data_IF_009734076214
#
_entry.id   IF_009734076214
#
_cell.length_a   1.000
_cell.length_b   1.000
_cell.length_c   1.000
_cell.angle_alpha   90.00
_cell.angle_beta   90.00
_cell.angle_gamma   90.00
#
_symmetry.space_group_name_H-M   'P 1'
#
loop_
_entity.id
_entity.type
_entity.pdbx_description
1 polymer ?
#
# COMPACT_ATOMS: atom_id res chain seq x y z
N UNK A 1 -36.92 -36.04 44.54
CA UNK A 1 -36.46 -36.09 42.89
C UNK A 1 -36.67 -35.09 42.51
N UNK A 2 -36.12 -33.67 42.67
CA UNK A 2 -34.91 -33.65 42.18
C UNK A 2 -34.02 -34.00 40.81
N UNK A 3 -34.39 -32.66 40.16
CA UNK A 3 -33.37 -32.89 39.09
C UNK A 3 -33.78 -31.45 38.31
N UNK A 4 -33.25 -30.09 39.00
CA UNK A 4 -33.34 -29.06 38.10
C UNK A 4 -32.36 -28.92 37.28
N UNK A 5 -32.09 -28.50 35.94
CA UNK A 5 -31.31 -27.74 35.25
C UNK A 5 -31.35 -26.66 34.82
N UNK A 6 -30.74 -25.89 35.13
CA UNK A 6 -30.50 -24.25 35.53
C UNK A 6 -29.59 -24.62 33.77
N UNK A 7 -29.76 -24.15 32.54
CA UNK A 7 -29.11 -23.29 31.98
C UNK A 7 -28.21 -21.70 32.45
N UNK A 8 -27.06 -22.37 32.73
CA UNK A 8 -25.75 -21.84 33.36
C UNK A 8 -25.63 -20.63 32.04
N UNK A 9 -25.36 -19.50 32.69
CA UNK A 9 -24.44 -18.12 32.56
C UNK A 9 -23.78 -18.35 31.57
N UNK A 10 -23.97 -17.86 30.24
CA UNK A 10 -23.71 -17.50 29.19
C UNK A 10 -22.73 -16.24 29.68
N UNK A 11 -21.25 -16.95 30.44
CA UNK A 11 -19.71 -16.31 30.44
C UNK A 11 -19.42 -15.28 29.95
N UNK A 12 -20.02 -13.83 29.60
CA UNK A 12 -19.30 -13.14 28.84
C UNK A 12 -17.74 -13.92 28.42
N UNK A 13 -17.06 -14.26 27.24
CA UNK A 13 -15.72 -14.17 27.03
C UNK A 13 -15.58 -13.08 26.89
N UNK A 14 -14.88 -11.97 27.74
CA UNK A 14 -14.27 -10.97 27.48
C UNK A 14 -13.20 -11.00 27.26
N UNK A 15 -12.58 -11.69 25.95
CA UNK A 15 -11.04 -11.41 25.08
C UNK A 15 -10.98 -9.97 25.05
N UNK A 16 -10.53 -9.52 26.09
CA UNK A 16 -8.96 -9.14 26.33
C UNK A 16 -8.56 -8.45 25.19
N UNK A 17 -8.20 -7.28 24.79
CA UNK A 17 -7.88 -6.08 23.74
C UNK A 17 -6.52 -7.05 23.55
N UNK A 18 -6.10 -6.19 22.06
CA UNK A 18 -5.49 -6.74 21.69
C UNK A 18 -3.77 -6.81 22.22
N UNK A 19 -2.78 -7.67 22.24
CA UNK A 19 -1.62 -7.60 22.76
C UNK A 19 -0.88 -6.32 23.05
N UNK A 20 -0.21 -5.86 23.46
CA UNK A 20 0.91 -4.56 22.89
C UNK A 20 2.24 -5.50 23.13
N UNK A 21 2.95 -4.93 21.92
CA UNK A 21 4.14 -5.80 21.73
C UNK A 21 4.69 -4.37 22.63
N UNK A 22 6.11 -4.81 22.88
CA UNK A 22 7.02 -4.42 23.73
C UNK A 22 8.37 -4.13 22.60
N UNK A 23 9.52 -3.79 22.80
CA UNK A 23 10.63 -3.51 22.08
C UNK A 23 11.24 -4.42 21.46
N UNK A 24 11.13 -5.36 22.45
CA UNK A 24 11.89 -6.50 21.85
C UNK A 24 11.49 -7.60 20.86
N UNK A 25 9.52 -7.50 21.27
CA UNK A 25 9.00 -8.28 19.79
C UNK A 25 8.68 -7.26 18.91
N UNK A 26 8.96 -6.14 19.04
CA UNK A 26 8.32 -5.01 17.76
C UNK A 26 10.08 -5.00 16.47
N UNK A 27 11.18 -5.54 17.26
CA UNK A 27 12.41 -5.72 16.82
C UNK A 27 12.28 -6.92 15.83
N UNK A 28 11.82 -8.31 16.39
CA UNK A 28 11.49 -9.33 16.00
C UNK A 28 11.01 -9.74 14.87
N UNK A 29 9.57 -9.02 14.90
CA UNK A 29 8.97 -8.50 13.79
C UNK A 29 9.30 -7.64 12.72
N UNK A 30 10.38 -6.71 13.27
CA UNK A 30 11.40 -5.74 11.84
C UNK A 30 12.50 -7.07 11.31
N UNK A 31 12.83 -7.42 12.13
CA UNK A 31 13.74 -8.81 11.43
C UNK A 31 13.26 -9.73 11.00
N UNK A 32 11.94 -9.88 10.96
CA UNK A 32 11.68 -10.88 9.91
C UNK A 32 11.05 -10.55 8.82
N UNK A 33 10.30 -8.95 9.07
CA UNK A 33 10.02 -8.54 7.62
C UNK A 33 11.33 -7.64 6.89
N UNK A 34 12.38 -7.82 7.52
CA UNK A 34 13.67 -7.16 6.88
C UNK A 34 14.30 -8.50 5.91
N UNK A 35 14.19 -10.27 6.51
CA UNK A 35 14.41 -11.03 5.28
C UNK A 35 13.22 -11.19 4.35
N UNK A 36 11.95 -11.31 4.95
CA UNK A 36 10.77 -11.29 3.99
C UNK A 36 10.86 -10.62 2.78
N UNK A 37 10.96 -9.02 3.24
CA UNK A 37 10.92 -8.32 2.06
C UNK A 37 12.15 -7.63 0.76
N UNK A 38 13.49 -8.46 1.70
CA UNK A 38 14.71 -8.78 0.75
C UNK A 38 14.02 -9.68 -0.06
N UNK A 39 13.96 -11.17 0.11
CA UNK A 39 13.26 -12.08 -0.51
C UNK A 39 12.12 -11.59 -1.46
N UNK A 40 11.10 -10.97 -1.16
CA UNK A 40 10.38 -10.38 -2.15
C UNK A 40 11.00 -9.27 -3.79
N UNK A 41 11.76 -8.56 -2.69
CA UNK A 41 12.32 -7.79 -4.09
C UNK A 41 13.31 -8.45 -4.73
N UNK A 42 13.85 -9.30 -4.30
CA UNK A 42 14.76 -10.55 -4.74
C UNK A 42 14.45 -11.16 -5.94
N UNK A 43 12.98 -11.59 -5.77
CA UNK A 43 11.72 -12.43 -7.08
C UNK A 43 11.21 -11.58 -7.23
N UNK A 44 10.79 -10.16 -7.43
CA UNK A 44 10.34 -9.33 -8.48
C UNK A 44 11.50 -8.96 -9.60
N UNK A 45 12.96 -8.80 -9.03
CA UNK A 45 13.95 -8.36 -9.80
C UNK A 45 14.24 -9.48 -10.76
N UNK A 46 13.70 -10.96 -10.19
CA UNK A 46 13.96 -12.22 -10.96
C UNK A 46 13.42 -11.83 -12.13
N UNK A 47 12.16 -12.03 -11.91
CA UNK A 47 10.65 -11.88 -12.87
C UNK A 47 11.04 -10.69 -13.78
N UNK A 48 11.66 -9.40 -13.80
CA UNK A 48 11.48 -8.19 -14.38
C UNK A 48 12.93 -9.26 -15.51
N UNK A 49 13.97 -9.33 -14.60
CA UNK A 49 14.54 -9.64 -15.94
C UNK A 49 14.46 -11.19 -16.55
N UNK A 50 13.73 -11.95 -16.22
CA UNK A 50 12.64 -12.47 -17.29
C UNK A 50 12.10 -11.69 -17.86
N UNK A 51 11.12 -11.17 -17.64
CA UNK A 51 10.14 -10.59 -18.43
C UNK A 51 11.34 -9.30 -19.80
N UNK A 52 11.89 -9.28 -19.33
CA UNK A 52 13.27 -8.03 -20.60
C UNK A 52 13.76 -9.24 -21.37
N UNK A 53 14.33 -10.18 -20.68
CA UNK A 53 14.78 -11.26 -22.01
C UNK A 53 13.89 -11.84 -22.33
N UNK A 54 12.68 -12.17 -22.28
CA UNK A 54 11.39 -12.75 -23.35
C UNK A 54 10.95 -11.33 -23.98
N UNK A 55 10.97 -9.87 -24.00
CA UNK A 55 10.64 -9.17 -24.59
C UNK A 55 11.85 -8.84 -25.71
N UNK A 56 13.17 -8.70 -25.64
CA UNK A 56 13.96 -8.98 -26.34
C UNK A 56 14.14 -9.95 -27.02
N UNK A 57 13.63 -11.46 -26.15
CA UNK A 57 13.22 -12.61 -27.39
C UNK A 57 11.84 -12.01 -28.72
N UNK A 58 11.17 -11.66 -28.68
CA UNK A 58 10.08 -11.15 -29.38
C UNK A 58 10.87 -10.43 -30.62
N UNK A 59 11.35 -9.11 -29.88
CA UNK A 59 12.06 -8.28 -30.84
C UNK A 59 13.03 -9.02 -31.89
N UNK A 60 13.72 -9.47 -31.28
CA UNK A 60 15.04 -10.18 -31.94
C UNK A 60 14.46 -11.01 -32.87
N UNK A 61 13.10 -11.78 -32.84
CA UNK A 61 12.45 -12.71 -33.75
C UNK A 61 11.72 -11.81 -34.81
N UNK A 62 11.08 -10.58 -33.84
CA UNK A 62 10.39 -9.41 -35.14
C UNK A 62 11.29 -8.73 -36.34
N UNK A 63 12.75 -9.04 -35.74
CA UNK A 63 13.60 -8.13 -36.40
C UNK A 63 13.93 -9.10 -37.35
N UNK A 64 14.60 -10.30 -37.19
CA UNK A 64 14.38 -11.39 -38.00
C UNK A 64 13.63 -11.99 -38.95
N UNK A 65 12.12 -12.34 -38.86
CA UNK A 65 11.10 -11.99 -39.94
C UNK A 65 10.81 -10.90 -41.05
N UNK A 66 11.15 -9.52 -40.34
CA UNK A 66 11.79 -7.81 -41.43
C UNK A 66 12.42 -8.41 -42.12
N UNK A 67 13.54 -8.87 -41.42
CA UNK A 67 15.22 -9.06 -41.95
C UNK A 67 14.95 -10.16 -43.39
N UNK A 68 14.17 -11.30 -43.37
CA UNK A 68 13.45 -12.41 -44.03
C UNK A 68 12.44 -12.26 -44.77
N UNK A 69 11.85 -10.73 -44.98
CA UNK A 69 10.80 -10.76 -45.96
C UNK A 69 9.77 -11.22 -45.82
N UNK A 70 9.54 -12.30 -44.54
CA UNK A 70 8.37 -13.12 -43.99
C UNK A 70 7.14 -12.45 -44.20
N UNK A 71 6.05 -12.56 -45.30
CA UNK A 71 4.64 -11.96 -45.03
C UNK A 71 3.64 -12.42 -43.80
N UNK A 72 2.74 -11.03 -43.09
CA UNK A 72 1.89 -11.22 -42.45
C UNK A 72 0.59 -12.06 -41.97
N UNK A 73 1.04 -13.04 -43.21
CA UNK A 73 -0.26 -13.92 -43.46
C UNK A 73 0.78 -15.32 -43.09
N UNK A 74 2.04 -15.62 -42.91
CA UNK A 74 2.43 -16.83 -42.75
C UNK A 74 2.36 -17.14 -41.23
N UNK A 75 2.05 -18.04 -40.45
CA UNK A 75 1.69 -19.04 -39.61
C UNK A 75 3.02 -18.60 -38.88
N UNK A 76 2.93 -18.15 -37.74
CA UNK A 76 4.34 -18.44 -36.59
C UNK A 76 4.33 -19.18 -35.34
N UNK A 77 4.27 -20.21 -35.60
CA UNK A 77 3.84 -20.87 -33.87
C UNK A 77 5.05 -20.66 -33.12
N UNK A 78 6.36 -20.25 -33.51
CA UNK A 78 7.32 -20.31 -32.74
C UNK A 78 6.56 -18.39 -31.90
N UNK A 79 6.46 -17.59 -32.67
CA UNK A 79 6.44 -16.20 -32.46
C UNK A 79 4.90 -16.24 -31.43
N UNK A 80 3.88 -17.10 -31.50
CA UNK A 80 2.71 -17.34 -30.85
C UNK A 80 2.86 -17.64 -29.61
N UNK A 81 3.88 -18.78 -29.77
CA UNK A 81 4.33 -19.15 -28.48
C UNK A 81 5.03 -18.09 -27.36
N UNK A 82 6.01 -17.56 -27.87
CA UNK A 82 7.29 -16.93 -27.86
C UNK A 82 6.43 -15.54 -27.15
N UNK A 83 5.52 -14.80 -27.76
CA UNK A 83 3.98 -13.79 -27.43
C UNK A 83 3.60 -14.20 -25.96
N UNK A 84 2.94 -15.42 -26.15
CA UNK A 84 2.42 -15.87 -25.01
C UNK A 84 3.34 -16.09 -23.53
N UNK A 85 4.57 -16.52 -23.77
CA UNK A 85 5.41 -16.65 -23.07
C UNK A 85 5.56 -15.00 -22.36
N UNK A 86 6.09 -14.53 -23.22
CA UNK A 86 6.32 -12.63 -22.54
C UNK A 86 5.13 -12.38 -21.81
N UNK A 87 3.75 -12.51 -21.92
CA UNK A 87 2.49 -12.07 -21.49
C UNK A 87 2.55 -12.05 -20.26
N UNK A 88 2.52 -13.61 -20.59
CA UNK A 88 2.89 -14.52 -18.98
C UNK A 88 3.61 -14.22 -17.46
N UNK A 89 5.29 -13.62 -18.52
CA UNK A 89 6.38 -13.45 -17.73
C UNK A 89 6.11 -11.79 -17.02
N UNK A 90 5.52 -10.78 -18.36
CA UNK A 90 4.98 -9.72 -18.14
C UNK A 90 3.98 -9.38 -16.68
N UNK A 91 2.73 -10.02 -16.35
CA UNK A 91 2.07 -10.21 -15.25
C UNK A 91 2.20 -10.71 -14.09
N UNK A 92 3.33 -12.02 -14.33
CA UNK A 92 3.92 -12.42 -13.25
C UNK A 92 5.02 -11.42 -12.70
N UNK A 93 5.86 -10.36 -13.39
CA UNK A 93 6.67 -8.90 -13.11
C UNK A 93 5.59 -8.16 -12.13
N UNK A 94 4.38 -7.98 -13.03
CA UNK A 94 3.95 -7.13 -12.35
C UNK A 94 3.17 -6.94 -11.02
N UNK A 95 2.68 -8.89 -10.71
CA UNK A 95 2.25 -9.23 -9.67
C UNK A 95 3.59 -9.02 -8.63
N UNK A 96 4.47 -9.84 -9.07
CA UNK A 96 5.75 -9.28 -8.08
C UNK A 96 6.19 -8.16 -7.28
N UNK A 97 6.36 -7.22 -8.28
CA UNK A 97 6.72 -5.72 -8.31
C UNK A 97 5.55 -5.49 -6.95
N UNK A 98 3.93 -5.27 -7.59
CA UNK A 98 3.12 -5.32 -6.78
C UNK A 98 3.30 -5.33 -5.14
N UNK A 99 3.51 -7.06 -4.91
CA UNK A 99 3.09 -7.59 -3.87
C UNK A 99 5.06 -7.27 -2.78
N UNK A 100 5.90 -7.12 -3.83
CA UNK A 100 7.24 -6.51 -3.06
C UNK A 100 6.73 -5.06 -2.67
N UNK A 101 6.29 -4.35 -3.21
CA UNK A 101 5.69 -3.21 -2.94
C UNK A 101 5.28 -2.48 -1.37
N UNK A 102 3.93 -3.88 -1.52
CA UNK A 102 3.09 -3.78 -0.17
C UNK A 102 3.45 -4.46 1.25
N UNK A 103 4.67 -5.40 0.24
CA UNK A 103 5.68 -5.95 2.00
C UNK A 103 6.30 -4.61 2.24
N UNK A 104 7.02 -4.10 1.44
CA UNK A 104 7.83 -3.20 2.14
C UNK A 104 7.53 -1.34 2.41
N UNK A 105 6.07 -1.30 1.83
CA UNK A 105 5.41 -0.22 2.11
C UNK A 105 4.59 -0.68 3.88
N UNK A 106 4.32 -1.91 4.43
CA UNK A 106 4.24 -2.54 5.49
C UNK A 106 5.19 -2.76 6.82
N UNK A 107 6.51 -2.95 6.12
CA UNK A 107 7.56 -2.36 6.63
C UNK A 107 8.08 -1.37 7.00
N UNK A 108 8.28 -0.66 5.83
CA UNK A 108 8.23 0.86 6.45
C UNK A 108 7.16 1.70 7.50
N UNK A 109 6.00 1.01 7.48
CA UNK A 109 4.95 1.52 8.85
C UNK A 109 5.71 1.62 10.01
N UNK A 110 5.72 -0.18 10.11
CA UNK A 110 6.10 -0.66 11.19
C UNK A 110 7.63 -0.31 11.84
N UNK A 111 8.81 0.13 11.15
CA UNK A 111 10.00 0.80 11.42
C UNK A 111 9.70 2.14 11.84
N UNK A 112 8.47 2.58 11.05
CA UNK A 112 8.09 4.45 11.74
C UNK A 112 7.58 4.15 12.93
N UNK A 113 6.54 3.01 13.40
CA UNK A 113 5.81 2.70 14.42
C UNK A 113 7.27 2.31 15.60
N UNK A 114 8.11 1.46 15.51
CA UNK A 114 9.18 1.05 16.05
C UNK A 114 9.45 2.63 16.52
N UNK A 115 9.90 3.39 15.73
CA UNK A 115 11.02 4.06 16.13
C UNK A 115 10.09 5.31 16.90
N UNK A 116 8.79 5.64 16.63
CA UNK A 116 7.83 6.13 17.49
C UNK A 116 7.66 5.78 18.94
N UNK A 117 7.91 3.92 19.07
CA UNK A 117 7.56 3.46 20.40
C UNK A 117 9.13 3.70 21.19
N UNK A 118 10.06 3.49 20.84
CA UNK A 118 11.14 3.78 20.92
C UNK A 118 11.76 4.72 21.59
N UNK A 119 11.27 6.26 21.25
CA UNK A 119 11.02 7.92 21.26
C UNK A 119 10.44 8.03 22.44
N UNK A 120 8.98 7.79 22.42
CA UNK A 120 7.98 7.55 23.24
C UNK A 120 8.28 6.94 24.64
N UNK A 121 8.94 5.77 24.54
CA UNK A 121 8.72 4.89 25.40
C UNK A 121 7.48 4.11 25.61
N UNK A 122 6.62 3.92 24.61
CA UNK A 122 5.49 3.23 24.34
C UNK A 122 5.14 2.25 24.18
N UNK A 123 4.30 1.58 24.02
CA UNK A 123 4.07 0.05 23.48
C UNK A 123 3.15 0.49 22.12
N UNK A 124 3.21 -0.61 21.54
CA UNK A 124 2.40 -1.00 20.59
C UNK A 124 1.43 -1.42 20.36
N UNK A 125 0.61 -1.59 20.07
CA UNK A 125 -0.96 -2.43 19.76
C UNK A 125 -0.36 -3.37 18.68
N UNK A 126 -0.89 -4.95 19.14
CA UNK A 126 -0.50 -5.65 18.06
C UNK A 126 -1.06 -5.74 16.92
N UNK A 127 -2.84 -5.33 16.83
CA UNK A 127 -3.37 -4.64 16.01
C UNK A 127 -3.05 -3.56 15.21
N UNK A 128 -2.56 -2.85 15.27
CA UNK A 128 -1.84 -1.50 14.42
C UNK A 128 -1.11 -2.47 13.84
N UNK A 129 -0.01 -3.19 14.27
CA UNK A 129 1.14 -3.80 13.30
C UNK A 129 0.26 -4.11 12.46
N UNK A 130 -0.25 -5.64 12.43
CA UNK A 130 -1.32 -6.32 11.76
C UNK A 130 -1.87 -5.64 10.75
N UNK A 131 -2.55 -4.36 11.19
CA UNK A 131 -3.58 -3.37 10.20
C UNK A 131 -3.14 -3.46 8.95
N UNK A 132 -1.84 -3.43 8.26
CA UNK A 132 -0.84 -3.31 7.71
C UNK A 132 -0.71 -4.86 6.84
N UNK A 133 -1.01 -5.19 7.26
CA UNK A 133 -0.29 -6.63 6.61
C UNK A 133 -1.35 -6.92 5.35
N UNK A 134 -0.90 -7.23 4.19
CA UNK A 134 -1.78 -7.56 3.46
C UNK A 134 -2.72 -9.73 3.77
N UNK A 135 -2.47 -9.90 4.40
CA UNK A 135 -2.87 -11.26 4.15
C UNK A 135 -3.87 -11.69 5.36
N UNK A 136 -3.98 -10.38 6.41
CA UNK A 136 -4.82 -10.75 7.74
C UNK A 136 -6.68 -10.19 7.40
N UNK A 137 -7.06 -11.06 7.97
CA UNK A 137 -8.74 -10.20 8.30
C UNK A 137 -8.60 -9.90 9.95
N UNK A 138 -8.84 -8.51 10.02
CA UNK A 138 -9.06 -8.13 11.46
C UNK A 138 -10.91 -8.00 11.60
N UNK A 139 -11.38 -8.69 13.09
CA UNK A 139 -12.24 -8.50 13.74
C UNK A 139 -12.91 -7.13 14.15
N UNK A 140 -13.92 -6.94 14.40
CA UNK A 140 -14.32 -5.01 14.43
C UNK A 140 -13.63 -4.77 15.65
N UNK A 141 -13.41 -5.39 16.98
CA UNK A 141 -12.59 -4.99 18.32
C UNK A 141 -11.00 -4.51 17.70
N UNK A 142 -10.21 -5.28 16.74
CA UNK A 142 -8.69 -4.75 16.38
C UNK A 142 -8.99 -3.58 15.46
N UNK A 143 -10.10 -3.61 14.58
CA UNK A 143 -10.18 -1.98 13.93
C UNK A 143 -10.92 -1.15 14.26
N UNK A 144 -11.55 -1.13 15.55
CA UNK A 144 -11.17 0.83 16.57
C UNK A 144 -9.92 1.24 16.82
N UNK A 145 -8.86 0.12 16.31
CA UNK A 145 -7.30 0.10 16.97
C UNK A 145 -6.36 1.90 15.53
N UNK A 146 -7.83 1.57 14.30
CA UNK A 146 -7.23 2.09 13.63
C UNK A 146 -7.55 3.54 13.43
N UNK A 147 -7.14 4.51 12.64
CA UNK A 147 -7.40 5.72 13.16
C UNK A 147 -8.93 6.10 12.77
N UNK A 148 -9.67 6.95 13.15
CA UNK A 148 -10.76 7.39 12.97
C UNK A 148 -11.37 7.92 12.13
N UNK A 149 -12.47 7.95 11.08
CA UNK A 149 -12.84 8.73 9.85
C UNK A 149 -13.57 10.00 10.45
N UNK A 150 -12.78 11.25 9.70
CA UNK A 150 -13.57 12.27 10.29
C UNK A 150 -14.93 12.47 10.09
N UNK A 151 -15.32 13.21 10.88
CA UNK A 151 -17.17 13.46 10.53
C UNK A 151 -17.69 13.87 9.56
N UNK A 152 -16.23 14.83 9.15
CA UNK A 152 -16.55 15.58 7.81
C UNK A 152 -16.63 14.36 6.38
N UNK A 153 -15.29 13.34 6.67
CA UNK A 153 -15.67 12.68 5.30
C UNK A 153 -16.78 11.67 6.02
N UNK A 154 -17.07 11.10 6.90
CA UNK A 154 -18.19 10.62 6.88
C UNK A 154 -19.78 11.07 6.32
N UNK A 155 -19.61 12.35 6.94
CA UNK A 155 -20.92 12.85 6.34
C UNK A 155 -21.02 13.92 4.87
N UNK A 156 -19.86 13.76 4.18
CA UNK A 156 -19.82 13.99 3.02
C UNK A 156 -20.02 12.66 1.98
N UNK A 157 -19.99 11.45 2.84
CA UNK A 157 -19.96 10.15 2.11
C UNK A 157 -20.86 10.19 2.35
N UNK A 158 -21.84 10.28 3.50
CA UNK A 158 -23.34 9.94 3.01
C UNK A 158 -24.26 10.83 2.49
N UNK A 159 -23.63 12.17 2.13
CA UNK A 159 -24.62 12.98 1.26
C UNK A 159 -24.13 12.45 -0.32
N UNK A 160 -23.16 11.90 -0.46
CA UNK A 160 -22.90 11.41 -1.84
C UNK A 160 -23.43 10.05 -1.64
N UNK A 161 -23.99 9.15 -0.97
CA UNK A 161 -24.22 7.45 -0.92
C UNK A 161 -26.35 8.32 -0.89
N UNK A 162 -26.56 9.08 -0.51
CA UNK A 162 -28.14 9.55 -0.83
C UNK A 162 -28.33 10.31 -1.51
N UNK A 163 -27.30 11.02 -2.10
CA UNK A 163 -27.52 11.74 -3.28
C UNK A 163 -27.66 10.51 -4.69
N UNK A 164 -26.73 9.75 -4.52
CA UNK A 164 -27.50 8.51 -5.56
C UNK A 164 -28.34 7.84 -5.43
N UNK A 165 -29.07 7.78 -4.51
CA UNK A 165 -30.53 7.01 -4.27
C UNK A 165 -31.52 7.54 -4.79
N UNK A 166 -31.29 8.93 -5.50
CA UNK A 166 -32.02 10.23 -5.93
C UNK A 166 -32.40 9.89 -7.55
N UNK A 167 -33.46 9.77 -7.91
CA UNK A 167 -34.03 9.47 -9.51
C UNK A 167 -33.08 10.80 -10.20
N UNK A 168 -32.12 10.15 -11.21
CA UNK A 168 -31.70 11.01 -12.06
C UNK A 168 -33.03 11.93 -12.62
N UNK A 169 -33.19 12.94 -13.58
CA UNK A 169 -33.54 13.44 -14.48
C UNK A 169 -33.24 12.96 -16.01
N UNK A 170 -34.50 12.57 -16.49
CA UNK A 170 -33.80 11.98 -17.98
C UNK A 170 -33.20 13.10 -18.67
N UNK A 171 -32.08 12.52 -19.13
CA UNK A 171 -30.94 13.05 -19.83
C UNK A 171 -29.79 13.49 -19.56
N UNK A 172 -29.72 14.14 -18.10
CA UNK A 172 -28.44 13.78 -17.06
C UNK A 172 -27.14 13.46 -17.28
N UNK A 173 -26.42 12.97 -18.21
CA UNK A 173 -25.29 12.17 -18.41
C UNK A 173 -24.31 12.46 -17.36
N UNK A 174 -24.65 12.92 -16.11
CA UNK A 174 -23.45 13.27 -15.51
C UNK A 174 -22.93 11.85 -14.57
N UNK A 175 -21.23 12.49 -13.98
CA UNK A 175 -20.87 10.98 -13.66
C UNK A 175 -21.78 10.62 -12.40
N UNK A 176 -21.99 9.00 -12.85
CA UNK A 176 -23.14 8.23 -11.81
C UNK A 176 -22.90 8.53 -10.25
N UNK A 177 -23.68 9.45 -9.58
CA UNK A 177 -23.58 9.66 -8.18
C UNK A 177 -22.99 7.93 -7.35
N UNK A 178 -23.97 7.01 -7.78
CA UNK A 178 -23.36 5.65 -6.90
C UNK A 178 -21.85 5.70 -7.13
N UNK A 179 -21.19 5.82 -8.66
CA UNK A 179 -19.89 5.45 -8.55
C UNK A 179 -19.19 6.97 -7.74
N UNK A 180 -19.60 7.43 -7.53
CA UNK A 180 -18.53 9.10 -6.71
C UNK A 180 -19.43 8.79 -5.08
N UNK A 181 -19.85 7.83 -4.44
CA UNK A 181 -20.20 7.42 -3.47
C UNK A 181 -19.53 6.77 -3.00
N UNK A 182 -19.30 5.50 -4.07
CA UNK A 182 -18.59 4.41 -3.79
C UNK A 182 -16.50 4.40 -3.62
N UNK A 183 -16.57 5.15 -4.64
CA UNK A 183 -14.99 5.65 -4.95
C UNK A 183 -14.79 6.38 -3.32
N UNK A 184 -15.63 7.14 -2.75
CA UNK A 184 -15.21 8.01 -1.32
C UNK A 184 -15.30 7.45 -0.53
N UNK A 185 -15.97 6.01 -0.59
CA UNK A 185 -16.15 5.60 0.64
C UNK A 185 -14.74 4.53 0.54
N UNK A 186 -15.06 3.83 -0.45
CA UNK A 186 -13.46 3.43 -0.85
C UNK A 186 -12.33 3.86 -0.66
N UNK A 187 -12.40 5.32 -0.64
CA UNK A 187 -11.26 6.09 -0.35
C UNK A 187 -10.28 6.02 1.12
N UNK A 188 -11.55 5.99 1.93
CA UNK A 188 -12.01 6.01 3.59
C UNK A 188 -11.54 4.55 4.36
N UNK A 189 -11.77 3.50 3.26
CA UNK A 189 -11.43 1.97 3.62
C UNK A 189 -12.91 1.56 4.14
N UNK A 190 -13.89 1.96 3.76
CA UNK A 190 -15.18 1.64 4.33
C UNK A 190 -16.52 1.07 3.08
N UNK A 191 -17.00 0.63 2.91
CA UNK A 191 -18.33 0.63 2.61
C UNK A 191 -19.57 0.92 2.99
N UNK A 192 -20.73 1.27 1.84
CA UNK A 192 -21.81 1.86 1.71
C UNK A 192 -22.65 0.44 1.95
N UNK A 193 -23.86 0.67 2.98
CA UNK A 193 -24.54 -0.34 3.08
C UNK A 193 -25.84 0.38 3.13
N UNK A 194 -26.89 0.00 2.87
CA UNK A 194 -28.31 0.16 2.45
C UNK A 194 -29.20 -0.40 3.77
N UNK A 195 -29.64 0.08 4.48
CA UNK A 195 -30.49 -0.58 5.66
C UNK A 195 -31.71 0.45 5.69
N UNK A 196 -32.80 -0.25 5.66
CA UNK A 196 -34.24 0.52 6.02
C UNK A 196 -34.47 1.77 4.83
N UNK A 197 -33.66 1.77 3.85
CA UNK A 197 -33.52 2.73 3.12
C UNK A 197 -32.93 4.63 3.58
N UNK A 198 -31.76 4.07 4.21
CA UNK A 198 -30.78 4.99 4.46
C UNK A 198 -29.75 4.73 4.42
N UNK A 199 -28.56 5.24 3.83
CA UNK A 199 -27.29 4.45 3.91
C UNK A 199 -26.32 4.85 5.08
N UNK A 200 -25.41 3.60 5.17
CA UNK A 200 -24.67 3.35 6.29
C UNK A 200 -23.80 3.14 6.13
N UNK A 201 -22.33 3.43 6.62
CA UNK A 201 -20.86 3.04 6.52
C UNK A 201 -20.93 1.99 7.42
N UNK A 202 -20.26 0.87 6.77
CA UNK A 202 -19.44 -0.67 7.39
C UNK A 202 -18.32 -0.33 6.96
N UNK A 203 -17.25 -0.91 8.46
CA UNK A 203 -15.98 -1.77 8.12
C UNK A 203 -16.57 -3.19 7.46
N UNK A 204 -15.36 -3.15 6.35
CA UNK A 204 -15.38 -4.94 6.09
C UNK A 204 -13.85 -5.40 6.43
N UNK A 205 -13.17 -5.16 6.97
CA UNK A 205 -12.35 -5.73 7.79
C UNK A 205 -11.13 -6.13 6.80
N UNK A 206 -11.42 -5.93 5.09
CA UNK A 206 -10.44 -5.99 4.05
C UNK A 206 -9.11 -5.45 3.81
N UNK A 207 -7.76 -5.88 4.33
CA UNK A 207 -6.52 -5.29 3.83
C UNK A 207 -5.92 -4.71 3.87
N UNK A 208 -7.29 -4.04 2.43
CA UNK A 208 -6.90 -2.52 1.44
C UNK A 208 -7.30 -1.63 2.02
N UNK A 209 -8.83 -2.12 2.08
CA UNK A 209 -9.48 -0.76 2.88
C UNK A 209 -8.72 -0.29 4.21
N UNK A 210 -8.06 -1.61 5.09
CA UNK A 210 -7.56 -1.29 6.13
C UNK A 210 -6.25 0.05 5.88
N UNK A 211 -5.22 -0.06 4.99
CA UNK A 211 -4.54 0.17 4.55
C UNK A 211 -4.70 1.70 4.22
N UNK A 212 -6.01 1.42 3.18
CA UNK A 212 -6.43 3.10 2.86
C UNK A 212 -6.61 4.05 4.07
N UNK A 213 -7.28 3.56 5.02
CA UNK A 213 -7.45 4.05 6.33
C UNK A 213 -6.32 4.47 7.38
N UNK A 214 -5.87 3.57 7.13
CA UNK A 214 -4.26 3.80 7.82
C UNK A 214 -3.08 4.75 7.20
N UNK A 215 -3.28 4.85 6.05
CA UNK A 215 -2.14 5.68 4.99
C UNK A 215 -2.69 6.59 4.08
N UNK A 216 -3.69 6.52 3.99
CA UNK A 216 -4.81 7.75 2.82
C UNK A 216 -4.23 7.47 1.55
N UNK A 217 -4.23 9.27 0.97
CA UNK A 217 -3.71 9.46 -0.14
C UNK A 217 -2.59 8.58 -1.02
N UNK A 218 -1.86 8.34 0.01
CA UNK A 218 0.19 8.35 -0.23
C UNK A 218 -0.60 6.74 -0.72
N UNK A 219 -1.14 6.16 0.13
CA UNK A 219 -1.66 4.74 -0.59
C UNK A 219 -2.67 4.32 -1.50
N UNK A 220 -3.72 5.15 -1.95
CA UNK A 220 -4.52 5.41 -2.51
C UNK A 220 -3.61 5.26 -4.16
N UNK A 221 -3.11 6.37 -4.43
CA UNK A 221 -2.43 6.91 -5.78
C UNK A 221 -0.77 6.39 -6.09
N UNK A 222 -0.20 6.46 -4.98
CA UNK A 222 1.24 5.91 -5.10
C UNK A 222 1.69 4.19 -4.20
N UNK A 223 0.87 4.02 -4.13
CA UNK A 223 1.09 2.73 -2.87
C UNK A 223 1.87 2.81 -1.99
N UNK A 224 2.26 3.78 -1.29
CA UNK A 224 3.33 4.04 -0.59
C UNK A 224 2.48 4.32 1.49
N UNK A 225 3.24 3.89 2.09
CA UNK A 225 2.40 4.14 3.55
C UNK A 225 3.06 5.97 3.67
N UNK A 226 2.06 6.29 4.04
CA UNK A 226 1.94 7.51 4.63
C UNK A 226 3.40 7.24 6.11
N UNK A 227 4.73 8.21 5.72
CA UNK A 227 5.75 8.34 6.44
C UNK A 227 5.17 9.46 7.69
N UNK A 228 6.19 9.74 8.75
CA UNK A 228 6.17 10.80 9.64
C UNK A 228 6.92 11.62 9.19
N UNK A 229 6.20 12.82 9.54
CA UNK A 229 6.81 14.45 9.06
C UNK A 229 7.96 14.95 9.54
N UNK A 230 8.92 15.02 8.57
CA UNK A 230 10.47 14.92 8.81
C UNK A 230 10.91 16.10 10.45
N UNK A 231 9.91 16.84 11.16
CA UNK A 231 9.81 17.70 12.28
C UNK A 231 9.73 16.39 13.74
N UNK A 232 8.84 15.67 13.18
CA UNK A 232 8.41 14.56 14.58
C UNK A 232 9.46 13.29 13.80
N UNK A 233 9.67 12.85 12.80
CA UNK A 233 10.73 12.05 12.21
C UNK A 233 11.86 12.48 13.65
N UNK A 234 12.74 13.68 12.90
CA UNK A 234 14.03 14.49 13.91
C UNK A 234 13.13 14.23 15.70
N UNK A 235 12.39 14.55 16.13
CA UNK A 235 12.37 14.43 17.17
C UNK A 235 12.52 13.29 17.52
N UNK A 236 11.74 12.27 17.36
CA UNK A 236 11.90 10.45 17.48
C UNK A 236 13.40 10.28 17.70
N UNK A 237 13.94 10.24 16.49
CA UNK A 237 15.31 10.12 16.20
C UNK A 237 16.59 10.36 17.62
N UNK A 238 16.29 12.12 17.78
CA UNK A 238 16.46 12.79 19.28
C UNK A 238 16.11 11.87 20.44
N UNK A 239 14.72 11.33 20.65
CA UNK A 239 14.50 11.27 21.73
C UNK A 239 14.85 9.45 21.84
N UNK A 240 15.15 8.71 20.84
CA UNK A 240 15.58 7.57 20.45
C UNK A 240 17.14 7.72 20.72
N UNK A 241 18.07 8.81 20.81
CA UNK A 241 19.50 8.98 20.72
C UNK A 241 19.85 8.51 19.84
N UNK A 242 19.82 8.10 18.39
CA UNK A 242 20.24 7.84 17.46
C UNK A 242 21.55 8.64 17.29
N UNK A 243 22.60 7.76 16.95
CA UNK A 243 23.88 9.30 16.50
C UNK A 243 23.99 9.58 14.78
N UNK A 244 24.59 10.18 14.52
CA UNK A 244 24.98 10.77 13.74
C UNK A 244 26.54 9.91 13.00
N UNK A 245 26.13 8.98 11.71
CA UNK A 245 25.70 9.95 10.96
C UNK A 245 24.38 8.76 10.12
N UNK A 246 23.36 8.15 11.60
CA UNK A 246 22.61 7.28 11.30
C UNK A 246 21.02 8.09 10.98
N UNK A 247 21.30 8.92 11.70
CA UNK A 247 20.43 10.15 11.92
C UNK A 247 20.06 10.97 10.76
N UNK A 248 21.02 10.96 10.31
CA UNK A 248 21.21 12.13 8.60
C UNK A 248 20.63 10.73 6.99
N UNK A 249 21.29 10.22 7.61
CA UNK A 249 20.78 8.74 6.59
C UNK A 249 19.76 8.31 6.70
N UNK A 250 19.20 8.37 7.94
CA UNK A 250 17.83 7.71 7.93
C UNK A 250 16.69 8.79 7.62
N UNK A 251 17.01 10.55 7.84
CA UNK A 251 16.20 11.76 7.55
C UNK A 251 16.48 11.81 5.86
N UNK A 252 17.36 11.38 5.39
CA UNK A 252 17.49 11.46 3.60
C UNK A 252 16.78 10.51 3.02
N UNK A 253 16.86 9.30 3.50
CA UNK A 253 16.07 8.25 3.10
C UNK A 253 14.20 8.38 3.20
N UNK A 254 13.72 9.17 4.07
CA UNK A 254 12.51 9.14 4.55
C UNK A 254 12.51 10.74 3.36
N UNK A 255 13.15 11.40 3.36
CA UNK A 255 12.69 12.35 2.08
C UNK A 255 12.50 11.87 0.80
N UNK A 256 13.68 10.79 0.35
CA UNK A 256 14.01 10.12 -0.93
C UNK A 256 12.52 9.73 -1.29
N UNK A 257 11.84 8.91 -0.04
CA UNK A 257 10.55 8.40 -0.62
C UNK A 257 9.78 9.58 -0.50
N UNK A 258 9.71 10.42 0.20
CA UNK A 258 8.45 11.80 0.23
C UNK A 258 8.74 12.31 -1.15
N UNK A 259 9.69 12.25 -1.70
CA UNK A 259 10.08 13.32 -2.85
C UNK A 259 9.70 11.92 -4.39
N UNK A 260 9.44 10.35 -4.29
CA UNK A 260 9.27 9.68 -5.25
C UNK A 260 7.69 9.54 -5.24
N UNK A 261 7.35 9.58 -4.07
CA UNK A 261 5.60 10.02 -4.24
C UNK A 261 5.43 11.05 -4.20
N UNK A 262 5.65 12.30 -4.18
CA UNK A 262 5.33 13.56 -4.84
C UNK A 262 5.43 13.17 -6.20
N UNK A 263 6.53 12.72 -6.80
CA UNK A 263 6.15 12.97 -8.05
C UNK A 263 5.50 11.61 -8.67
N UNK A 264 4.84 10.62 -7.86
CA UNK A 264 3.81 10.13 -8.70
C UNK A 264 2.86 10.75 -9.02
N UNK A 265 2.71 11.75 -7.85
CA UNK A 265 0.91 12.06 -7.33
C UNK A 265 1.04 13.13 -8.26
N UNK A 266 2.24 13.90 -8.78
CA UNK A 266 2.39 15.25 -9.80
C UNK A 266 2.22 14.37 -11.34
N UNK A 267 2.58 13.02 -11.49
CA UNK A 267 2.14 12.44 -12.68
C UNK A 267 0.56 12.52 -13.20
N UNK A 268 0.45 11.77 -12.15
CA UNK A 268 -1.51 11.38 -11.90
C UNK A 268 -1.73 12.99 -12.49
N UNK A 269 -2.06 13.90 -11.88
CA UNK A 269 -2.13 15.40 -12.03
C UNK A 269 -2.05 15.50 -13.68
N UNK A 270 -0.92 15.42 -13.72
CA UNK A 270 -0.39 15.38 -15.56
C UNK A 270 -1.60 15.28 -16.32
N UNK A 271 -1.72 13.45 -16.14
CA UNK A 271 -2.32 12.90 -16.95
C UNK A 271 -3.82 13.00 -16.74
N UNK A 272 -4.74 13.29 -15.83
CA UNK A 272 -5.43 13.95 -15.81
C UNK A 272 -6.18 15.25 -16.36
N UNK A 273 -5.10 16.00 -16.55
CA UNK A 273 -5.37 17.33 -17.36
C UNK A 273 -5.44 16.97 -18.64
N UNK A 274 -6.35 16.64 -18.89
CA UNK A 274 -6.66 16.75 -20.66
C UNK A 274 -6.07 17.69 -21.40
N UNK A 275 -5.85 18.88 -20.84
CA UNK A 275 -5.78 20.41 -21.82
C UNK A 275 -4.36 20.46 -21.67
N UNK A 276 -3.30 19.63 -21.36
CA UNK A 276 -1.79 19.37 -21.57
C UNK A 276 -1.10 18.83 -22.06
N UNK A 277 -1.94 18.24 -23.32
CA UNK A 277 -0.83 17.40 -24.70
C UNK A 277 0.11 18.06 -25.14
N UNK A 278 1.52 18.07 -24.62
CA UNK A 278 2.44 18.72 -25.33
C UNK A 278 3.30 17.37 -25.03
N UNK A 279 4.77 17.70 -25.82
CA UNK A 279 5.71 16.67 -25.55
C UNK A 279 7.00 17.24 -24.32
N UNK A 280 6.83 18.37 -24.19
CA UNK A 280 7.49 18.52 -22.54
C UNK A 280 6.95 17.85 -21.84
N UNK A 281 5.68 18.19 -21.41
CA UNK A 281 4.73 17.30 -20.41
C UNK A 281 4.69 16.06 -20.35
N UNK A 282 5.33 14.97 -21.67
CA UNK A 282 5.31 13.78 -21.71
C UNK A 282 5.98 13.38 -21.53
N UNK A 283 7.90 14.09 -21.35
CA UNK A 283 8.87 14.49 -20.93
C UNK A 283 9.09 14.41 -19.27
N UNK A 284 8.26 15.10 -19.04
CA UNK A 284 8.14 15.81 -17.67
C UNK A 284 7.38 14.09 -16.49
N UNK A 285 5.98 13.45 -17.51
CA UNK A 285 5.61 12.63 -17.10
C UNK A 285 6.56 11.17 -16.66
N UNK A 286 7.36 11.45 -17.97
CA UNK A 286 8.44 10.56 -17.89
C UNK A 286 9.54 10.33 -16.79
N UNK A 287 9.72 11.34 -17.04
CA UNK A 287 11.27 11.51 -15.77
C UNK A 287 10.10 11.71 -14.29
N UNK A 288 8.67 11.34 -14.21
CA UNK A 288 8.23 11.61 -12.90
C UNK A 288 8.27 10.06 -12.76
N UNK A 289 7.76 9.21 -13.82
CA UNK A 289 7.56 7.76 -13.69
C UNK A 289 8.75 6.93 -13.57
N UNK A 290 9.66 7.05 -13.80
CA UNK A 290 11.22 6.98 -13.31
C UNK A 290 11.63 7.31 -11.72
N UNK A 291 11.06 8.28 -11.32
CA UNK A 291 11.55 8.53 -9.81
C UNK A 291 10.38 7.56 -8.94
N UNK A 292 9.29 7.69 -9.56
CA UNK A 292 7.95 6.77 -8.75
C UNK A 292 8.54 5.28 -8.72
N UNK A 293 9.13 4.86 -9.81
CA UNK A 293 9.59 3.39 -10.20
C UNK A 293 10.38 2.61 -8.95
N UNK A 294 11.79 3.80 -8.56
CA UNK A 294 12.43 3.50 -7.03
C UNK A 294 11.58 3.58 -6.30
N UNK A 295 10.40 3.81 -5.83
CA UNK A 295 9.57 4.22 -4.20
C UNK A 295 10.11 2.48 -3.53
N UNK A 296 9.83 1.37 -4.37
CA UNK A 296 9.91 0.11 -3.82
C UNK A 296 11.53 0.36 -3.24
N UNK A 297 12.65 0.40 -3.80
CA UNK A 297 13.62 0.34 -2.82
C UNK A 297 14.49 1.30 -2.16
N UNK A 298 13.54 3.04 -2.55
CA UNK A 298 13.48 3.42 -1.28
C UNK A 298 13.15 3.26 -0.39
N UNK A 299 11.85 2.92 -0.23
CA UNK A 299 10.64 2.38 1.10
C UNK A 299 11.92 1.59 1.91
N UNK A 300 12.42 0.34 0.76
CA UNK A 300 13.48 -0.61 1.67
C UNK A 300 14.33 0.14 1.95
N UNK A 301 15.01 0.88 1.75
CA UNK A 301 16.57 1.11 2.32
C UNK A 301 16.25 2.17 3.14
N UNK A 302 14.97 3.40 3.79
CA UNK A 302 14.56 3.47 4.93
C UNK A 302 14.10 2.59 6.10
N UNK A 303 13.60 1.57 5.44
CA UNK A 303 12.84 0.81 6.60
C UNK A 303 14.44 -0.43 6.57
N UNK A 304 14.71 -0.23 6.07
CA UNK A 304 16.89 -1.22 6.94
C UNK A 304 17.45 -0.30 7.65
N UNK A 305 17.66 0.77 7.36
CA UNK A 305 18.43 1.88 7.91
C UNK A 305 17.52 2.26 9.34
N UNK A 306 16.39 2.36 9.49
CA UNK A 306 15.19 2.49 10.56
C UNK A 306 15.84 1.20 11.38
N UNK A 307 15.62 0.07 10.96
CA UNK A 307 15.76 -1.38 11.40
C UNK A 307 17.28 -1.19 12.07
N UNK A 308 18.00 -1.20 11.49
CA UNK A 308 19.60 -1.27 11.58
C UNK A 308 20.08 -0.50 12.90
N UNK A 309 19.37 0.97 12.65
CA UNK A 309 19.75 1.89 13.98
C UNK A 309 18.62 1.21 14.91
N UNK A 310 17.54 0.78 15.46
CA UNK A 310 17.16 0.40 16.54
C UNK A 310 17.36 -1.46 16.96
N UNK A 311 17.83 -1.79 16.08
CA UNK A 311 18.71 -3.24 16.61
C UNK A 311 20.60 -3.48 16.41
N UNK A 312 20.96 -2.33 16.32
CA UNK A 312 22.35 -1.97 16.36
C UNK A 312 23.16 -1.91 17.52
N UNK A 313 21.96 -0.99 18.12
CA UNK A 313 22.62 0.37 19.30
C UNK A 313 22.73 -0.67 21.01
N UNK A 314 22.38 -2.08 21.45
CA UNK A 314 22.34 -2.39 22.20
C UNK A 314 23.03 -3.12 22.79
N UNK A 315 24.55 -3.05 22.00
CA UNK A 315 25.88 -3.94 22.56
C UNK A 315 26.60 -2.96 22.81
N UNK A 316 26.30 -2.05 24.24
CA UNK A 316 27.03 -1.36 24.86
C UNK A 316 26.79 -0.85 26.74
#
# INVERSE_FOLDING_TARGET
MSGGINPTENSGSTRTGSPELDAAALRGVLGELALVCGNMIADANEADATMMSLSEACETRLEHRIANRMTHDQPDPVGAQLSMRSNIANNVARERRKAAREFVAWWSDVASLALAAAGTRQTVRSARVVAADPTILLGDEDLRVLPDISATDRDLTLLAARLAMTPAPPGEHGRDMATVAIERAGRLGVQIRYGNGEPTLSEDGNAEARRRRLWGTPWIEARAPLLPEPDQLTDWLAQCKIAEPASTEILGAAREVAVATMAHLRALELEDDDSQDGPDVMAEIETLYEQADQLTDLLATYSRKVTDALCGDLGN
#
